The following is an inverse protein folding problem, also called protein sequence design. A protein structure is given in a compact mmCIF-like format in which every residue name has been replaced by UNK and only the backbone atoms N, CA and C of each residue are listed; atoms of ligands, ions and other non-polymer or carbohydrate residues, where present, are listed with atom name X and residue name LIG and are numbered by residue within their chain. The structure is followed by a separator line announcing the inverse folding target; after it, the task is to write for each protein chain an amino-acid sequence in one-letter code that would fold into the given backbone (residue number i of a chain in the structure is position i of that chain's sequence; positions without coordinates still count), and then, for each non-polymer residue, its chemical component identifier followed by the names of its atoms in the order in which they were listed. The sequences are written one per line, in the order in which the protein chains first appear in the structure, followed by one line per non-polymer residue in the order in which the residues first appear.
data_IF_935870989606
#
_entry.id   IF_935870989606
#
_cell.length_a   1.000
_cell.length_b   1.000
_cell.length_c   1.000
_cell.angle_alpha   90.00
_cell.angle_beta   90.00
_cell.angle_gamma   90.00
#
_symmetry.space_group_name_H-M   'P 1'
#
loop_
_entity.id
_entity.type
_entity.pdbx_description
1 polymer ?
#
# COMPACT_ATOMS: atom_id res chain seq x y z
N UNK A 1 17.50 23.77 21.44
CA UNK A 1 16.98 22.46 20.75
C UNK A 1 15.29 22.09 20.99
N UNK A 2 15.22 21.97 19.39
CA UNK A 2 13.75 21.68 19.36
C UNK A 2 12.93 20.26 19.66
N UNK A 3 11.61 20.23 20.19
CA UNK A 3 11.03 19.34 20.91
C UNK A 3 11.55 18.06 20.43
N UNK A 4 11.45 17.37 19.29
CA UNK A 4 11.94 16.94 17.77
C UNK A 4 13.08 16.62 18.21
N UNK A 5 14.49 17.45 18.26
CA UNK A 5 15.59 16.82 18.38
C UNK A 5 15.80 15.69 20.25
N UNK A 6 14.77 16.33 20.60
CA UNK A 6 14.53 15.71 22.22
C UNK A 6 13.45 14.03 22.24
N UNK A 7 12.90 14.17 21.30
CA UNK A 7 12.28 12.99 20.90
C UNK A 7 13.52 12.01 19.96
N UNK A 8 14.53 12.26 19.17
CA UNK A 8 15.45 11.72 18.79
C UNK A 8 16.52 11.33 19.29
N UNK A 9 16.76 11.69 20.36
CA UNK A 9 17.67 11.39 21.54
C UNK A 9 17.26 9.94 22.45
N UNK A 10 15.54 9.76 22.66
CA UNK A 10 14.75 9.34 23.60
C UNK A 10 14.63 7.87 22.86
N UNK A 11 14.59 7.93 21.24
CA UNK A 11 14.14 6.98 20.42
C UNK A 11 12.37 6.85 20.45
N UNK A 12 11.63 7.91 20.78
CA UNK A 12 10.53 8.48 20.58
C UNK A 12 10.02 9.74 19.23
N UNK A 13 11.28 9.77 18.80
CA UNK A 13 10.64 10.54 17.38
C UNK A 13 10.49 9.51 16.60
N UNK A 14 9.29 9.91 15.54
CA UNK A 14 8.26 9.13 14.31
C UNK A 14 9.01 10.34 13.03
N UNK A 15 9.84 9.56 12.54
CA UNK A 15 10.18 9.98 11.14
C UNK A 15 9.32 10.21 9.94
N UNK A 16 8.33 9.11 10.07
CA UNK A 16 7.47 9.20 9.01
C UNK A 16 6.85 10.23 9.08
N UNK A 17 6.07 10.72 10.13
CA UNK A 17 5.24 11.72 10.28
C UNK A 17 6.01 13.46 10.22
N UNK A 18 7.59 13.30 10.17
CA UNK A 18 8.00 14.43 9.27
C UNK A 18 7.72 15.04 7.86
N UNK A 19 7.31 16.43 8.40
CA UNK A 19 7.01 17.41 7.09
C UNK A 19 8.23 17.92 7.05
N UNK A 20 8.99 17.45 5.55
CA UNK A 20 10.40 18.27 5.04
C UNK A 20 10.16 19.48 4.48
N UNK A 21 9.10 19.93 3.90
CA UNK A 21 8.95 21.01 2.66
C UNK A 21 7.04 21.33 2.23
N UNK A 22 6.95 22.59 2.88
CA UNK A 22 5.21 22.90 2.61
C UNK A 22 4.94 23.13 1.03
N UNK A 23 4.23 22.05 0.47
CA UNK A 23 3.55 22.39 -0.82
C UNK A 23 1.80 22.58 -1.09
N UNK A 24 2.25 23.17 -2.13
CA UNK A 24 0.56 23.44 -2.64
C UNK A 24 0.20 21.70 -2.97
N UNK A 25 -0.99 21.41 -1.92
CA UNK A 25 -2.04 20.44 -2.47
C UNK A 25 -2.52 20.44 -3.92
N UNK A 26 -2.04 19.34 -4.28
CA UNK A 26 -2.34 18.82 -6.15
C UNK A 26 -3.38 17.82 -5.66
N UNK A 27 -4.02 17.34 -6.38
CA UNK A 27 -4.64 16.23 -6.43
C UNK A 27 -4.24 15.37 -7.37
N UNK A 28 -3.71 16.09 -8.13
CA UNK A 28 -2.59 15.21 -9.11
C UNK A 28 -1.65 14.35 -8.96
N UNK A 29 -1.16 14.41 -7.94
CA UNK A 29 -0.15 13.66 -7.49
C UNK A 29 -0.71 12.16 -6.63
N UNK A 30 -1.79 12.16 -6.42
CA UNK A 30 -2.59 10.71 -5.64
C UNK A 30 -2.62 10.02 -6.81
N UNK A 31 -3.45 10.65 -8.35
CA UNK A 31 -3.18 10.11 -9.31
C UNK A 31 -1.87 9.13 -9.98
N UNK A 32 -0.70 10.27 -10.07
CA UNK A 32 -0.02 10.13 -10.13
C UNK A 32 1.44 9.13 -9.79
N UNK A 33 1.22 8.84 -8.28
CA UNK A 33 1.64 8.06 -7.32
C UNK A 33 0.94 6.62 -7.23
N UNK A 34 -0.57 7.03 -7.31
CA UNK A 34 -1.39 5.52 -8.30
C UNK A 34 -0.81 5.02 -9.47
N UNK A 35 -0.54 5.61 -10.39
CA UNK A 35 -0.77 5.27 -11.72
C UNK A 35 1.21 4.27 -11.83
N UNK A 36 1.90 5.14 -11.20
CA UNK A 36 3.56 4.57 -10.40
C UNK A 36 3.53 3.21 -9.97
N UNK A 37 2.87 3.32 -8.55
CA UNK A 37 2.18 2.24 -7.77
C UNK A 37 1.68 0.65 -8.35
N UNK A 38 1.24 0.64 -9.47
CA UNK A 38 0.46 -0.18 -10.26
C UNK A 38 1.33 -0.25 -11.68
N UNK A 39 2.22 0.14 -12.02
CA UNK A 39 3.24 -0.01 -12.82
C UNK A 39 4.68 -1.07 -12.03
N UNK A 40 4.42 -0.71 -10.97
CA UNK A 40 5.32 -1.44 -10.62
C UNK A 40 5.39 -2.58 -9.60
N UNK A 41 4.04 -2.55 -9.45
CA UNK A 41 2.78 -3.25 -8.65
C UNK A 41 3.40 -5.23 -9.44
N UNK A 42 3.44 -5.45 -10.71
CA UNK A 42 3.92 -7.25 -11.41
C UNK A 42 4.95 -7.06 -11.25
N UNK A 43 5.79 -6.76 -10.56
CA UNK A 43 7.18 -6.51 -10.12
C UNK A 43 7.18 -7.26 -9.00
N UNK A 44 6.51 -7.09 -7.92
CA UNK A 44 6.59 -7.63 -6.82
C UNK A 44 5.57 -9.02 -6.68
N UNK A 45 5.73 -9.76 -5.33
CA UNK A 45 5.13 -10.53 -4.98
C UNK A 45 5.58 -10.41 -3.55
N UNK A 46 4.56 -11.10 -2.73
CA UNK A 46 4.30 -11.01 -1.57
C UNK A 46 4.65 -12.53 -0.88
N UNK A 47 6.08 -12.26 0.35
CA UNK A 47 6.88 -13.56 0.60
C UNK A 47 6.15 -13.38 2.39
N UNK A 48 5.57 -14.54 2.30
CA UNK A 48 4.97 -15.07 3.74
C UNK A 48 6.12 -15.10 4.95
N UNK A 49 7.90 -15.25 4.44
CA UNK A 49 8.57 -15.84 5.51
C UNK A 49 8.96 -14.65 5.79
N UNK A 50 9.25 -13.35 5.33
CA UNK A 50 9.33 -11.99 5.54
C UNK A 50 8.24 -10.86 5.79
N UNK A 51 7.29 -11.45 6.15
CA UNK A 51 5.84 -11.16 5.49
C UNK A 51 6.01 -9.50 5.17
N UNK A 52 6.25 -9.32 4.09
CA UNK A 52 6.82 -8.21 2.77
C UNK A 52 6.33 -8.91 1.81
N UNK A 53 7.21 -7.37 0.87
CA UNK A 53 6.66 -7.47 -0.44
C UNK A 53 8.37 -7.10 -0.98
N UNK A 54 8.60 -8.29 -2.02
CA UNK A 54 9.79 -8.23 -2.61
C UNK A 54 9.65 -8.58 -3.96
N UNK A 55 10.76 -8.11 -4.50
CA UNK A 55 10.72 -8.33 -6.16
C UNK A 55 10.59 -9.52 -6.75
N UNK A 56 9.57 -10.30 -7.51
CA UNK A 56 9.53 -11.00 -8.53
C UNK A 56 10.57 -11.86 -8.87
N UNK A 57 11.51 -11.14 -9.34
CA UNK A 57 12.62 -11.43 -10.02
C UNK A 57 14.00 -11.19 -8.92
N UNK A 58 14.36 -12.52 -8.76
CA UNK A 58 15.61 -12.22 -8.04
C UNK A 58 16.59 -11.26 -8.13
N UNK A 59 17.17 -11.04 -9.55
CA UNK A 59 18.20 -9.92 -10.15
C UNK A 59 17.24 -8.99 -10.08
N UNK A 60 16.15 -8.18 -10.47
CA UNK A 60 15.28 -6.48 -9.34
C UNK A 60 15.65 -6.62 -8.31
N UNK A 61 16.29 -5.22 -7.62
CA UNK A 61 16.75 -4.50 -6.84
C UNK A 61 15.41 -4.25 -6.22
N UNK A 62 14.34 -3.71 -6.59
CA UNK A 62 12.65 -3.39 -6.25
C UNK A 62 12.56 -4.03 -4.89
N UNK A 63 12.43 -3.41 -3.70
CA UNK A 63 11.96 -3.68 -2.62
C UNK A 63 10.72 -2.88 -2.01
N UNK A 64 9.41 -3.83 -1.77
CA UNK A 64 8.74 -3.49 -1.49
C UNK A 64 8.20 -2.06 -0.65
N UNK A 65 9.52 -2.41 0.53
CA UNK A 65 9.09 -1.84 1.73
C UNK A 65 9.65 -0.45 2.07
N UNK A 66 11.14 -0.43 1.17
CA UNK A 66 11.26 1.10 0.76
C UNK A 66 10.46 1.59 -0.04
N UNK A 67 10.37 0.77 -0.88
CA UNK A 67 8.95 1.67 -2.19
C UNK A 67 7.75 2.42 -1.32
N UNK A 68 7.52 1.54 0.14
CA UNK A 68 6.37 1.63 0.36
C UNK A 68 6.35 3.06 1.68
N UNK A 69 7.34 2.73 2.56
CA UNK A 69 8.02 4.11 3.39
C UNK A 69 8.32 5.62 1.99
N UNK A 70 8.86 5.40 0.87
CA UNK A 70 8.83 6.18 0.20
C UNK A 70 7.71 7.24 -0.20
N UNK A 71 7.01 6.44 -0.51
CA UNK A 71 5.21 7.10 -1.20
C UNK A 71 4.52 7.59 0.31
N UNK A 72 4.75 6.75 1.31
CA UNK A 72 4.35 7.33 2.80
C UNK A 72 5.12 8.79 3.00
N UNK A 73 6.52 9.07 2.73
CA UNK A 73 7.25 10.46 3.01
C UNK A 73 6.89 11.30 2.12
N UNK A 74 6.98 10.84 0.83
CA UNK A 74 6.12 12.10 0.22
C UNK A 74 4.88 12.08 0.06
N UNK A 75 4.17 11.49 0.43
CA UNK A 75 2.49 12.05 1.08
C UNK A 75 2.54 12.54 1.96
N UNK A 76 3.22 12.32 3.12
CA UNK A 76 3.29 13.24 4.26
C UNK A 76 3.48 14.85 4.25
N UNK A 77 3.75 15.16 3.24
CA UNK A 77 4.14 16.54 2.64
C UNK A 77 3.44 17.33 1.97
N UNK A 78 2.47 16.50 1.81
CA UNK A 78 0.87 16.51 1.00
C UNK A 78 -0.24 16.89 2.40
N UNK A 79 -1.36 17.51 1.96
CA UNK A 79 -2.74 17.55 2.92
C UNK A 79 -3.33 16.19 2.68
N UNK A 80 -3.61 15.42 4.18
CA UNK A 80 -4.11 14.22 4.19
C UNK A 80 -4.68 13.54 3.26
N UNK A 81 -5.87 14.59 2.64
CA UNK A 81 -6.78 13.86 1.74
C UNK A 81 -6.21 13.42 0.55
N UNK A 82 -4.93 13.82 -0.08
CA UNK A 82 -3.98 13.39 -1.30
C UNK A 82 -3.79 11.44 -0.84
N UNK A 83 -3.85 11.73 0.02
CA UNK A 83 -3.29 10.04 0.62
C UNK A 83 -4.31 9.02 0.47
N UNK A 84 -5.66 9.93 1.20
CA UNK A 84 -6.69 9.19 1.08
C UNK A 84 -7.02 8.85 -0.24
N UNK A 85 -7.10 9.96 -1.12
CA UNK A 85 -7.52 9.90 -2.80
C UNK A 85 -6.86 8.54 -3.85
N UNK A 86 -5.00 8.32 -3.13
CA UNK A 86 -4.83 7.54 -3.57
C UNK A 86 -5.08 6.26 -3.51
N UNK A 87 -5.61 5.83 -1.76
CA UNK A 87 -6.12 4.79 -1.26
C UNK A 87 -7.41 4.34 -2.30
N UNK A 88 -8.05 5.57 -1.97
CA UNK A 88 -9.16 5.00 -2.76
C UNK A 88 -8.88 4.62 -4.48
N UNK A 89 -8.20 5.00 -5.14
CA UNK A 89 -7.47 4.59 -6.07
C UNK A 89 -7.15 3.19 -6.17
N UNK A 90 -6.63 2.61 -5.33
CA UNK A 90 -5.76 1.62 -5.41
C UNK A 90 -7.01 0.43 -4.56
N UNK A 91 -7.81 0.86 -3.52
CA UNK A 91 -9.25 -0.25 -3.77
C UNK A 91 -9.43 -0.30 -4.55
N UNK A 92 -9.97 0.31 -5.16
CA UNK A 92 -10.87 0.77 -6.65
C UNK A 92 -10.06 -0.61 -7.60
N UNK A 93 -8.65 -0.42 -7.95
CA UNK A 93 -8.14 -1.14 -8.74
C UNK A 93 -7.86 -2.69 -8.44
N UNK A 94 -7.65 -3.05 -6.94
CA UNK A 94 -7.75 -3.87 -6.04
C UNK A 94 -8.98 -4.89 -6.57
N UNK A 95 -10.28 -3.68 -5.54
CA UNK A 95 -11.26 -4.63 -6.37
C UNK A 95 -11.95 -5.25 -7.73
N UNK A 96 -11.22 -4.64 -8.43
CA UNK A 96 -11.64 -4.54 -9.64
C UNK A 96 -11.44 -5.63 -10.50
N UNK A 97 -10.10 -5.94 -10.13
CA UNK A 97 -9.11 -7.17 -10.75
C UNK A 97 -9.74 -8.47 -10.25
N UNK A 98 -10.16 -8.71 -8.58
CA UNK A 98 -10.84 -9.38 -7.88
C UNK A 98 -12.26 -9.82 -8.19
N UNK A 99 -12.94 -8.59 -8.45
CA UNK A 99 -14.03 -9.44 -9.31
C UNK A 99 -13.55 -9.68 -10.26
N UNK A 100 -12.89 -8.93 -11.29
CA UNK A 100 -13.24 -9.56 -12.57
C UNK A 100 -12.34 -11.20 -12.48
N UNK A 101 -11.64 -11.56 -12.00
CA UNK A 101 -10.58 -12.67 -11.61
C UNK A 101 -11.97 -13.79 -10.76
N UNK A 102 -13.09 -13.35 -9.93
CA UNK A 102 -14.18 -14.17 -9.82
C UNK A 102 -15.31 -14.48 -10.47
N UNK A 103 -15.81 -13.02 -11.61
CA UNK A 103 -16.19 -13.43 -12.84
C UNK A 103 -15.79 -14.30 -13.79
N UNK A 104 -14.71 -14.23 -14.12
CA UNK A 104 -14.07 -15.66 -15.02
C UNK A 104 -14.07 -17.13 -14.47
N UNK A 105 -14.56 -16.94 -13.15
CA UNK A 105 -14.43 -17.69 -12.06
C UNK A 105 -12.64 -18.83 -12.29
N UNK A 106 -11.66 -18.09 -11.93
CA UNK A 106 -10.33 -17.96 -12.08
C UNK A 106 -9.99 -17.79 -10.55
N UNK A 107 -8.59 -18.14 -10.12
CA UNK A 107 -8.16 -18.64 -9.25
C UNK A 107 -7.56 -16.89 -8.90
N UNK A 108 -7.76 -16.10 -7.85
CA UNK A 108 -6.91 -14.99 -7.61
C UNK A 108 -5.82 -14.58 -8.48
N UNK A 109 -5.12 -13.78 -9.08
CA UNK A 109 -3.94 -13.71 -9.82
C UNK A 109 -2.97 -13.01 -8.71
N UNK A 110 -2.07 -13.04 -9.01
CA UNK A 110 -0.46 -12.87 -8.34
C UNK A 110 -0.63 -11.51 -8.06
N UNK A 111 -1.05 -10.49 -8.96
CA UNK A 111 -1.46 -9.31 -9.19
C UNK A 111 -2.71 -8.59 -8.41
N UNK A 112 -3.82 -9.32 -8.14
CA UNK A 112 -4.75 -8.98 -6.99
C UNK A 112 -4.18 -9.64 -5.85
N UNK A 113 -3.33 -10.58 -5.54
CA UNK A 113 -3.08 -10.87 -4.55
C UNK A 113 -1.69 -10.07 -3.50
N UNK A 114 -1.12 -9.46 -4.56
CA UNK A 114 -0.16 -8.22 -3.94
C UNK A 114 -0.57 -6.97 -3.96
N UNK A 115 -1.92 -6.58 -4.78
CA UNK A 115 -2.28 -5.23 -4.19
C UNK A 115 -3.10 -4.88 -3.15
N UNK A 116 -3.38 -6.29 -3.04
CA UNK A 116 -4.12 -6.72 -1.27
C UNK A 116 -3.49 -6.22 -0.28
N UNK A 117 -2.00 -7.00 -0.66
CA UNK A 117 -1.21 -7.16 0.82
C UNK A 117 -0.33 -5.94 0.48
N UNK A 118 -0.13 -4.88 -0.18
CA UNK A 118 0.47 -3.74 -0.41
C UNK A 118 -0.71 -2.87 0.39
N UNK A 119 -1.47 -2.73 -0.01
CA UNK A 119 -2.62 -2.13 0.78
C UNK A 119 -2.65 -2.34 2.05
N UNK A 120 -2.87 -3.62 2.67
CA UNK A 120 -2.59 -4.04 4.37
C UNK A 120 -1.04 -3.40 4.79
N UNK A 121 0.31 -3.41 3.95
CA UNK A 121 1.05 -2.99 4.77
C UNK A 121 1.38 -1.18 4.56
N UNK A 122 0.55 -0.72 2.96
CA UNK A 122 0.76 0.83 3.22
C UNK A 122 0.39 1.06 4.91
N UNK A 123 -1.36 0.58 5.26
CA UNK A 123 -1.94 1.39 6.29
C UNK A 123 -1.65 0.96 7.81
N UNK A 124 -0.56 -0.33 7.20
CA UNK A 124 -0.07 -0.87 8.62
C UNK A 124 1.01 0.71 8.67
N UNK A 125 1.91 0.40 7.79
CA UNK A 125 2.87 1.67 8.20
C UNK A 125 2.94 2.86 7.83
N UNK A 126 1.55 3.54 7.86
CA UNK A 126 1.04 4.58 7.90
C UNK A 126 0.08 5.30 9.38
N UNK A 127 0.35 4.02 9.97
CA UNK A 127 -0.37 3.83 11.34
C UNK A 127 -1.76 4.11 11.28
N UNK A 128 -2.55 3.98 10.06
CA UNK A 128 -3.95 4.03 9.69
C UNK A 128 -4.97 3.48 9.77
N UNK A 129 -5.94 3.23 10.69
CA UNK A 129 -7.61 2.47 10.93
C UNK A 129 -7.48 1.38 10.29
N UNK A 130 -8.01 0.22 10.28
CA UNK A 130 -8.12 -0.70 8.67
C UNK A 130 -9.73 0.14 8.31
N UNK A 131 -10.28 0.88 9.31
CA UNK A 131 -11.56 1.16 8.52
C UNK A 131 -11.81 2.23 7.56
N UNK A 132 -10.58 2.59 7.17
CA UNK A 132 -9.82 3.58 6.32
C UNK A 132 -10.11 2.65 4.57
N UNK A 133 -9.87 1.09 4.88
CA UNK A 133 -9.94 -0.06 3.87
C UNK A 133 -11.24 -0.31 3.40
N UNK A 134 -12.07 -0.60 4.61
CA UNK A 134 -13.11 -0.83 4.76
C UNK A 134 -14.55 -0.43 4.23
N UNK A 135 -13.88 1.41 4.15
CA UNK A 135 -15.04 2.25 3.40
C UNK A 135 -14.59 2.48 2.04
N UNK A 136 -13.47 2.25 1.49
CA UNK A 136 -13.25 1.99 0.37
C UNK A 136 -13.16 1.10 -0.80
N UNK A 137 -12.91 -0.43 0.28
CA UNK A 137 -12.51 -1.62 -0.92
C UNK A 137 -13.58 -2.83 0.17
N UNK A 138 -14.54 -3.22 -0.37
CA UNK A 138 -15.65 -4.52 -0.03
C UNK A 138 -15.00 -5.83 1.43
N UNK A 139 -15.46 -5.37 2.49
CA UNK A 139 -14.65 -6.37 3.64
C UNK A 139 -14.68 -7.71 3.61
N UNK A 140 -15.44 -8.90 2.52
CA UNK A 140 -15.08 -9.74 2.10
C UNK A 140 -13.72 -10.00 1.48
N UNK A 141 -13.47 -8.65 0.20
CA UNK A 141 -12.21 -9.16 -0.40
C UNK A 141 -11.15 -8.87 0.94
N UNK A 142 -10.71 -8.01 1.51
CA UNK A 142 -10.41 -7.80 2.54
C UNK A 142 -9.81 -8.75 3.73
N UNK A 143 -10.91 -9.49 3.86
CA UNK A 143 -10.74 -10.44 4.97
C UNK A 143 -10.49 -12.18 4.32
N UNK A 144 -11.09 -12.19 2.97
CA UNK A 144 -10.97 -13.37 2.34
C UNK A 144 -10.07 -13.54 1.43
N UNK A 145 -9.23 -12.81 1.30
CA UNK A 145 -8.11 -12.40 -0.31
C UNK A 145 -7.47 -14.00 0.37
N UNK A 146 -6.85 -14.35 1.21
CA UNK A 146 -5.78 -14.75 1.64
C UNK A 146 -6.56 -16.06 1.08
N UNK A 147 -7.73 -16.12 1.72
CA UNK A 147 -8.25 -17.87 1.60
C UNK A 147 -8.50 -17.95 -0.29
N UNK A 148 -9.00 -16.84 -0.46
CA UNK A 148 -9.30 -16.78 -2.20
C UNK A 148 -8.10 -16.94 -3.18
N UNK A 149 -6.89 -17.09 -2.67
CA UNK A 149 -5.74 -17.12 -3.17
C UNK A 149 -4.93 -18.86 -2.57
N UNK A 150 -5.92 -19.43 -2.03
CA UNK A 150 -5.30 -20.74 -1.44
C UNK A 150 -6.45 -21.82 -1.72
N UNK A 151 -8.18 -21.40 -1.82
CA UNK A 151 -9.08 -22.07 -1.83
C UNK A 151 -8.81 -23.33 -3.10
N UNK A 152 -8.29 -23.27 -3.89
CA UNK A 152 -8.47 -24.02 -5.05
C UNK A 152 -7.08 -24.86 -5.38
N UNK A 153 -6.41 -24.82 -4.43
CA UNK A 153 -5.51 -25.73 -4.46
C UNK A 153 -5.91 -27.10 -3.88
N UNK A 154 -6.99 -27.97 -3.93
CA UNK A 154 -7.56 -29.25 -3.65
C UNK A 154 -7.91 -29.78 -5.08
#
# INVERSE_FOLDING_TARGET
MEFNEYLAFTGSYEPLEQVFFTTKSSHHIALFLFLFTIAHLPRLQFAVNTNSLLAKNVKDTLDGTPLLVGLLTVFQQFHKDVKLLYLTYLCQYATVIVEANISAKSELSAEATTALHFLQMFVRLAKLPRTVLTERCPTIILNQFEYLAISNKV
#
